data_IF_987854558922
#
_entry.id   IF_987854558922
#
_cell.length_a   1.000
_cell.length_b   1.000
_cell.length_c   1.000
_cell.angle_alpha   90.00
_cell.angle_beta   90.00
_cell.angle_gamma   90.00
#
_symmetry.space_group_name_H-M   'P 1'
#
loop_
_entity.id
_entity.type
_entity.pdbx_description
1 polymer ?
#
# COMPACT_ATOMS: atom_id res chain seq x y z
N UNK A 1 -2.56 3.86 1.23
CA UNK A 1 -3.84 4.55 1.66
C UNK A 1 -3.93 5.34 0.59
N UNK A 2 -3.55 6.52 0.31
CA UNK A 2 -4.45 7.22 -0.31
C UNK A 2 -4.60 7.18 -1.67
N UNK A 3 -3.48 6.98 -2.20
CA UNK A 3 -3.46 6.43 -4.17
C UNK A 3 -4.13 5.04 -4.61
N UNK A 4 -4.47 4.74 -3.17
CA UNK A 4 -5.42 3.15 -3.58
C UNK A 4 -6.91 3.99 -3.77
N UNK A 5 -7.31 4.71 -2.60
CA UNK A 5 -8.71 5.33 -3.09
C UNK A 5 -8.81 5.59 -4.23
N UNK A 6 -7.80 7.13 -4.64
CA UNK A 6 -7.60 7.66 -5.57
C UNK A 6 -8.45 6.89 -6.81
N UNK A 7 -7.43 5.63 -6.97
CA UNK A 7 -7.23 4.58 -8.31
C UNK A 7 -8.68 4.14 -7.68
N UNK A 8 -9.24 3.34 -6.75
CA UNK A 8 -10.40 2.62 -6.61
C UNK A 8 -11.76 3.80 -7.05
N UNK A 9 -11.62 4.62 -6.68
CA UNK A 9 -12.68 5.57 -7.01
C UNK A 9 -12.80 6.81 -7.65
N UNK A 10 -11.73 6.49 -8.41
CA UNK A 10 -11.27 7.42 -9.91
C UNK A 10 -11.66 9.07 -9.53
N UNK A 11 -11.06 9.24 -8.33
CA UNK A 11 -11.17 10.61 -7.62
C UNK A 11 -9.62 11.16 -6.85
N UNK A 12 -10.23 12.42 -6.69
CA UNK A 12 -8.91 13.21 -5.56
C UNK A 12 -9.18 12.86 -4.54
N UNK A 13 -8.24 12.49 -3.39
CA UNK A 13 -7.87 12.97 -1.93
C UNK A 13 -7.27 13.89 -1.33
N UNK A 14 -8.15 14.35 -0.27
CA UNK A 14 -7.13 15.46 0.78
C UNK A 14 -7.53 14.82 2.01
N UNK A 15 -6.72 15.55 2.86
CA UNK A 15 -7.53 14.89 4.37
C UNK A 15 -7.92 15.63 5.28
N UNK A 16 -8.51 15.05 6.38
CA UNK A 16 -8.90 16.11 7.68
C UNK A 16 -7.74 15.47 8.82
N UNK A 17 -7.05 16.39 8.70
CA UNK A 17 -5.88 16.37 10.60
C UNK A 17 -6.18 17.10 10.99
N UNK A 18 -4.92 16.68 12.23
CA UNK A 18 -5.17 18.27 13.36
C UNK A 18 -4.19 19.33 12.44
N UNK A 19 -4.83 20.69 13.28
CA UNK A 19 -4.41 21.82 12.49
C UNK A 19 -2.57 21.96 12.37
N UNK A 20 -1.52 20.86 13.32
CA UNK A 20 -0.45 21.14 13.23
C UNK A 20 0.17 20.27 12.33
N UNK A 21 -0.76 19.34 11.35
CA UNK A 21 -0.46 19.21 10.10
C UNK A 21 -1.29 19.67 8.77
N UNK A 22 -2.43 20.55 9.23
CA UNK A 22 -2.95 21.00 7.83
C UNK A 22 -2.07 21.87 6.97
N UNK A 23 -0.98 22.39 7.47
CA UNK A 23 -0.21 22.99 6.45
C UNK A 23 0.10 22.26 5.27
N UNK A 24 0.81 20.91 5.72
CA UNK A 24 1.10 20.19 4.77
C UNK A 24 0.11 19.26 4.29
N UNK A 25 -0.88 19.05 4.86
CA UNK A 25 -1.69 18.59 4.10
C UNK A 25 -3.09 18.41 4.24
N UNK A 26 -3.17 20.12 3.31
CA UNK A 26 -4.49 20.47 2.53
C UNK A 26 -5.69 20.05 2.40
N UNK A 27 -7.05 20.27 3.31
CA UNK A 27 -7.63 19.75 2.73
C UNK A 27 -8.36 20.39 1.82
N UNK A 28 -9.35 19.89 1.05
CA UNK A 28 -9.93 20.23 -0.36
C UNK A 28 -11.07 19.47 -0.29
N UNK A 29 -12.81 20.68 0.13
CA UNK A 29 -13.93 20.57 -0.12
C UNK A 29 -14.24 21.16 -1.23
N UNK A 30 -15.23 19.93 -1.83
CA UNK A 30 -16.07 20.65 -2.52
C UNK A 30 -17.80 20.54 -2.38
N UNK A 31 -18.54 21.07 -3.32
CA UNK A 31 -19.90 20.64 -3.10
C UNK A 31 -20.81 19.60 -2.77
N UNK A 32 -19.90 18.73 -3.26
CA UNK A 32 -20.11 16.61 -2.71
C UNK A 32 -18.84 16.11 -2.49
N UNK A 33 -18.93 15.84 -1.30
CA UNK A 33 -17.58 14.87 -0.76
C UNK A 33 -17.87 13.98 -0.06
N UNK A 34 -16.65 12.75 -0.44
CA UNK A 34 -17.31 11.18 0.09
C UNK A 34 -15.95 11.44 1.03
N UNK A 35 -16.35 11.21 2.26
CA UNK A 35 -15.53 11.30 3.69
C UNK A 35 -15.45 9.36 3.63
N UNK A 36 -14.00 9.15 3.87
CA UNK A 36 -13.69 8.13 4.56
C UNK A 36 -13.02 7.37 5.35
N UNK A 37 -12.65 6.94 6.87
CA UNK A 37 -12.08 6.49 7.60
C UNK A 37 -10.92 6.58 7.49
N UNK A 38 -9.85 7.41 7.55
CA UNK A 38 -8.41 6.68 6.87
C UNK A 38 -7.38 5.62 7.16
N UNK A 39 -7.90 4.99 8.27
CA UNK A 39 -7.50 3.44 8.62
C UNK A 39 -8.70 2.15 7.41
N UNK A 40 -9.21 2.52 7.14
CA UNK A 40 -9.87 1.44 6.24
C UNK A 40 -8.76 1.13 4.75
N UNK A 41 -8.91 -0.01 4.46
CA UNK A 41 -8.50 -0.29 2.53
C UNK A 41 -9.92 -0.34 2.02
N UNK A 42 -9.06 -0.33 0.71
CA UNK A 42 -10.50 -0.30 -0.16
C UNK A 42 -10.96 -1.74 -0.74
N UNK A 43 -12.06 -2.21 -0.53
CA UNK A 43 -12.59 -3.53 -0.88
C UNK A 43 -13.21 -3.34 -2.02
N UNK A 44 -13.56 -4.28 -2.75
CA UNK A 44 -14.74 -4.62 -3.98
C UNK A 44 -16.27 -3.76 -3.57
N UNK A 45 -16.45 -4.94 -2.57
CA UNK A 45 -17.66 -4.32 -1.54
C UNK A 45 -17.94 -3.17 -1.17
N UNK A 46 -16.67 -2.44 -0.57
CA UNK A 46 -17.03 -1.51 0.47
C UNK A 46 -17.05 -0.19 -0.72
N UNK A 47 -16.48 -0.61 -1.81
CA UNK A 47 -16.40 0.63 -3.28
C UNK A 47 -17.97 0.59 -3.64
N UNK A 48 -18.54 -1.09 -3.57
CA UNK A 48 -20.09 -0.48 -4.60
C UNK A 48 -20.86 0.09 -3.01
N UNK A 49 -20.70 -0.27 -2.02
CA UNK A 49 -21.31 1.05 -0.78
C UNK A 49 -21.33 2.09 -0.96
N UNK A 50 -20.01 2.37 -0.82
CA UNK A 50 -19.63 4.12 -1.30
C UNK A 50 -20.30 4.60 -2.60
N UNK A 51 -20.14 3.69 -3.40
CA UNK A 51 -20.53 4.35 -4.95
C UNK A 51 -22.41 4.82 -5.07
N UNK A 52 -23.09 4.02 -3.93
CA UNK A 52 -24.54 3.50 -3.52
C UNK A 52 -24.96 4.99 -3.07
N UNK A 53 -23.84 5.49 -2.29
CA UNK A 53 -24.74 6.48 -0.87
C UNK A 53 -25.12 7.75 -1.55
N UNK A 54 -26.38 7.73 -1.59
CA UNK A 54 -27.13 9.02 -1.91
C UNK A 54 -26.13 10.39 -1.02
N UNK A 55 -26.90 11.59 -1.50
CA UNK A 55 -26.54 12.67 -0.53
C UNK A 55 -26.94 12.62 1.08
N UNK A 56 -26.18 13.14 1.57
CA UNK A 56 -26.78 12.99 3.52
C UNK A 56 -27.06 10.90 3.62
N UNK A 57 -26.27 10.44 3.40
CA UNK A 57 -26.14 8.99 3.67
C UNK A 57 -24.61 8.66 4.24
N UNK A 58 -24.94 7.87 5.59
CA UNK A 58 -23.38 7.14 5.70
C UNK A 58 -23.33 5.70 6.14
N UNK A 59 -21.91 5.11 5.66
CA UNK A 59 -21.73 3.57 5.79
C UNK A 59 -21.49 3.89 7.73
N UNK A 60 -21.94 3.03 8.74
CA UNK A 60 -21.61 2.83 9.93
C UNK A 60 -21.42 1.60 10.36
N UNK A 61 -19.98 0.77 11.27
CA UNK A 61 -19.47 -0.32 11.54
C UNK A 61 -19.76 -0.15 12.97
N UNK A 62 -20.72 -0.75 13.84
CA UNK A 62 -20.36 -0.54 15.14
C UNK A 62 -20.24 0.41 16.07
N UNK A 63 -21.49 1.70 15.06
CA UNK A 63 -21.25 2.49 15.59
C UNK A 63 -20.27 3.53 15.50
N UNK A 64 -19.39 3.40 14.26
CA UNK A 64 -18.07 3.83 13.81
C UNK A 64 -18.43 4.38 12.63
N UNK A 65 -18.25 5.74 12.10
CA UNK A 65 -18.22 6.09 10.65
C UNK A 65 -16.91 5.38 9.97
N UNK A 66 -17.59 5.08 9.09
CA UNK A 66 -16.77 3.87 7.71
C UNK A 66 -16.67 4.68 6.56
N UNK A 67 -17.89 5.67 6.19
CA UNK A 67 -17.85 6.45 5.04
C UNK A 67 -19.56 7.10 5.38
N UNK A 68 -19.14 8.54 4.81
CA UNK A 68 -20.29 9.05 4.42
C UNK A 68 -20.08 10.15 3.13
N UNK A 69 -21.77 10.64 2.69
CA UNK A 69 -21.90 11.57 1.51
C UNK A 69 -22.40 12.84 2.47
N UNK A 70 -21.29 13.80 1.75
CA UNK A 70 -21.70 15.43 2.39
C UNK A 70 -21.79 16.52 1.61
N UNK A 71 -22.36 17.32 1.65
CA UNK A 71 -22.08 18.48 1.07
C UNK A 71 -21.47 19.14 1.77
N UNK A 72 -21.15 20.66 1.03
CA UNK A 72 -20.28 21.42 1.57
C UNK A 72 -20.76 21.92 3.25
N UNK A 73 -21.93 22.27 3.47
CA UNK A 73 -22.62 23.07 4.29
C UNK A 73 -22.28 22.35 5.58
N UNK A 74 -22.60 20.49 5.63
CA UNK A 74 -22.42 19.64 6.36
C UNK A 74 -21.19 18.73 6.29
N UNK A 75 -19.95 19.55 5.94
CA UNK A 75 -18.65 19.12 5.84
C UNK A 75 -18.28 20.68 6.74
N UNK A 76 -18.70 21.43 6.53
CA UNK A 76 -18.21 22.83 7.39
C UNK A 76 -18.50 22.36 8.97
N UNK A 77 -19.87 22.03 8.97
CA UNK A 77 -20.46 21.51 10.24
C UNK A 77 -19.35 20.80 10.96
N UNK A 78 -19.25 19.17 10.28
CA UNK A 78 -17.87 18.18 10.51
C UNK A 78 -16.71 18.81 11.26
N UNK A 79 -15.98 19.52 10.28
CA UNK A 79 -14.98 20.38 10.70
C UNK A 79 -15.07 21.27 12.19
N UNK A 80 -16.27 21.69 12.17
CA UNK A 80 -16.50 22.95 13.38
C UNK A 80 -17.08 22.38 14.75
N UNK A 81 -16.94 20.75 14.83
CA UNK A 81 -17.25 19.85 15.55
C UNK A 81 -19.13 20.52 15.60
N UNK A 82 -19.24 20.82 15.15
CA UNK A 82 -20.91 21.21 15.14
C UNK A 82 -21.70 20.45 15.06
N UNK A 83 -23.10 20.10 15.23
CA UNK A 83 -24.24 19.49 15.21
C UNK A 83 -25.00 19.23 13.77
N UNK A 84 -24.47 18.23 13.30
CA UNK A 84 -25.03 18.01 11.97
C UNK A 84 -26.17 17.55 11.87
N UNK A 85 -27.30 17.62 11.17
CA UNK A 85 -28.61 17.13 11.07
C UNK A 85 -28.32 15.70 10.54
N UNK A 86 -29.45 15.47 11.15
CA UNK A 86 -29.74 13.75 11.58
C UNK A 86 -29.35 13.00 9.95
N UNK A 87 -28.56 12.03 9.91
CA UNK A 87 -27.56 11.70 8.53
C UNK A 87 -28.18 10.51 8.66
N UNK A 88 -28.76 9.59 7.51
CA UNK A 88 -29.30 8.50 7.38
C UNK A 88 -28.13 7.57 7.52
N UNK A 89 -27.59 6.64 8.22
CA UNK A 89 -27.12 5.16 8.65
C UNK A 89 -27.54 4.11 7.84
N UNK A 90 -26.50 3.79 7.12
CA UNK A 90 -26.67 1.88 6.55
C UNK A 90 -25.60 1.46 7.33
N UNK A 91 -26.12 0.81 8.34
CA UNK A 91 -25.61 -0.03 9.15
C UNK A 91 -24.67 -1.73 8.55
N UNK A 92 -23.41 -1.89 8.49
CA UNK A 92 -22.76 -2.87 8.14
C UNK A 92 -22.27 -4.07 9.19
N UNK A 93 -22.74 -3.75 10.56
CA UNK A 93 -22.03 -4.25 11.48
C UNK A 93 -22.17 -6.15 11.20
N UNK A 94 -22.92 -6.49 10.76
CA UNK A 94 -23.27 -7.84 10.59
C UNK A 94 -22.39 -8.68 9.48
N UNK A 95 -22.00 -7.64 8.34
CA UNK A 95 -21.42 -8.20 7.43
C UNK A 95 -19.98 -8.48 7.67
N UNK A 96 -19.44 -9.87 7.75
CA UNK A 96 -18.21 -10.37 7.22
C UNK A 96 -17.01 -10.22 6.67
N UNK A 97 -16.35 -9.56 6.93
CA UNK A 97 -14.79 -9.11 6.04
C UNK A 97 -14.66 -8.09 5.06
N UNK A 98 -16.01 -6.93 5.31
CA UNK A 98 -16.12 -6.21 4.33
C UNK A 98 -14.96 -4.93 4.83
N UNK A 99 -14.62 -4.72 6.21
CA UNK A 99 -13.25 -3.49 6.10
C UNK A 99 -12.26 -4.19 6.62
N UNK A 100 -11.44 -4.16 5.78
CA UNK A 100 -9.62 -4.52 6.17
C UNK A 100 -9.20 -2.77 6.56
N UNK A 101 -8.92 -2.73 8.08
CA UNK A 101 -8.31 -1.43 8.63
C UNK A 101 -7.02 -1.83 8.92
N UNK A 102 -5.98 -0.44 9.04
CA UNK A 102 -4.63 -0.44 9.41
C UNK A 102 -4.86 0.26 11.21
N UNK A 103 -4.75 -0.10 12.50
CA UNK A 103 -4.96 0.53 13.01
C UNK A 103 -4.03 0.30 14.01
N UNK A 104 -2.76 -0.68 14.00
CA UNK A 104 -1.54 -0.91 14.29
C UNK A 104 -0.20 -0.86 13.61
N UNK A 105 0.82 -0.45 13.68
CA UNK A 105 1.85 -0.96 13.07
C UNK A 105 2.19 -2.03 12.04
N UNK A 106 1.93 -3.20 12.98
CA UNK A 106 2.11 -4.57 12.72
C UNK A 106 1.15 -4.87 11.89
N UNK A 107 -0.05 -4.02 11.35
CA UNK A 107 -1.05 -4.02 10.23
C UNK A 107 -0.74 -4.04 8.97
N UNK A 108 0.39 -3.44 9.20
CA UNK A 108 1.25 -2.52 7.58
C UNK A 108 1.81 -3.84 7.19
N UNK A 109 2.44 -4.96 7.78
CA UNK A 109 3.01 -5.96 7.23
C UNK A 109 2.14 -7.39 7.08
N UNK A 110 0.92 -7.18 8.14
CA UNK A 110 0.11 -8.30 8.41
C UNK A 110 -0.78 -8.59 7.28
N UNK A 111 -1.30 -7.37 6.45
CA UNK A 111 -2.16 -7.08 5.63
C UNK A 111 -1.05 -7.01 3.98
N UNK A 112 0.10 -6.52 4.33
CA UNK A 112 1.08 -6.48 3.14
C UNK A 112 0.84 -7.64 1.92
N UNK A 113 0.79 -9.13 2.29
CA UNK A 113 0.87 -9.63 1.54
C UNK A 113 -0.76 -9.96 0.20
N UNK A 114 -1.62 -9.71 0.99
CA UNK A 114 -2.71 -9.82 0.39
C UNK A 114 -3.36 -8.66 -0.47
N UNK A 115 -2.35 -7.11 0.04
CA UNK A 115 -2.23 -6.24 -0.39
C UNK A 115 -1.65 -5.65 -1.70
N UNK A 116 -0.72 -6.72 -1.79
CA UNK A 116 0.28 -6.71 -3.23
C UNK A 116 -0.44 -7.26 -4.07
N UNK A 117 -1.28 -7.46 -3.42
CA UNK A 117 -1.88 -8.75 -5.24
C UNK A 117 -3.09 -7.76 -5.39
N UNK A 118 -3.75 -7.38 -4.80
CA UNK A 118 -4.43 -6.46 -4.86
C UNK A 118 -4.24 -5.37 -5.56
N UNK A 119 -3.20 -4.62 -5.20
CA UNK A 119 -2.47 -3.51 -6.00
C UNK A 119 -2.24 -4.01 -7.47
N UNK A 120 -0.93 -5.21 -7.33
CA UNK A 120 -0.57 -5.98 -8.69
C UNK A 120 -1.61 -5.93 -9.42
N UNK A 121 -2.84 -6.46 -9.42
CA UNK A 121 -3.99 -6.69 -10.27
C UNK A 121 -4.66 -5.04 -10.77
N UNK A 122 -4.91 -3.97 -9.76
CA UNK A 122 -5.04 -2.82 -9.78
C UNK A 122 -4.48 -2.09 -10.70
N UNK A 123 -2.83 -2.21 -10.60
CA UNK A 123 -1.79 -1.53 -11.38
C UNK A 123 -1.28 -1.81 -12.39
N UNK A 124 -1.68 -3.21 -12.87
CA UNK A 124 -1.04 -3.91 -13.89
C UNK A 124 -2.26 -4.13 -15.17
N UNK A 125 -3.41 -3.86 -14.71
CA UNK A 125 -4.53 -4.20 -15.74
C UNK A 125 -4.44 -3.78 -17.05
N UNK A 126 -4.71 -4.44 -17.99
CA UNK A 126 -4.69 -3.44 -19.16
C UNK A 126 -2.81 -3.44 -19.80
N UNK A 127 -1.83 -3.50 -18.97
CA UNK A 127 -0.50 -2.68 -19.42
C UNK A 127 0.63 -4.30 -20.08
N UNK A 128 1.15 -3.75 -20.52
CA UNK A 128 2.34 -4.37 -21.22
C UNK A 128 3.42 -4.60 -20.10
N UNK A 129 3.78 -5.30 -19.80
CA UNK A 129 5.27 -5.46 -18.83
C UNK A 129 6.66 -5.27 -19.40
N UNK A 130 8.02 -5.03 -19.29
CA UNK A 130 9.22 -5.11 -19.72
C UNK A 130 9.77 -6.41 -19.60
N UNK A 131 9.83 -7.04 -21.25
CA UNK A 131 10.61 -8.30 -20.70
C UNK A 131 11.92 -8.85 -19.99
N UNK A 132 11.51 -9.87 -19.41
CA UNK A 132 12.88 -10.23 -18.44
C UNK A 132 14.28 -10.54 -18.95
N UNK A 133 15.34 -10.01 -18.53
CA UNK A 133 16.44 -10.56 -19.33
C UNK A 133 17.11 -11.93 -19.23
N UNK A 134 17.51 -12.53 -20.45
CA UNK A 134 18.06 -13.74 -20.41
C UNK A 134 18.84 -14.36 -19.23
N UNK A 135 19.70 -13.47 -18.35
CA UNK A 135 20.23 -14.06 -17.24
C UNK A 135 19.56 -14.19 -16.47
N UNK A 136 18.40 -14.16 -16.12
CA UNK A 136 17.72 -14.34 -15.18
C UNK A 136 16.73 -15.73 -15.26
N UNK A 137 16.58 -16.49 -14.03
CA UNK A 137 15.59 -17.47 -13.80
C UNK A 137 14.44 -17.19 -13.15
N UNK A 138 13.17 -17.27 -13.93
CA UNK A 138 12.17 -17.16 -13.43
C UNK A 138 11.47 -18.56 -13.09
N UNK A 139 10.97 -18.68 -11.92
CA UNK A 139 9.99 -19.86 -11.24
C UNK A 139 8.97 -20.26 -10.77
N UNK A 140 7.95 -20.11 -11.54
CA UNK A 140 6.58 -19.80 -11.64
C UNK A 140 5.71 -19.45 -12.76
N UNK A 141 4.45 -18.69 -12.46
CA UNK A 141 4.04 -18.22 -13.38
C UNK A 141 4.65 -16.76 -13.86
N UNK A 142 4.73 -16.29 -15.60
CA UNK A 142 5.14 -15.01 -15.53
C UNK A 142 4.57 -13.98 -15.45
N UNK A 143 2.71 -14.13 -15.88
CA UNK A 143 1.22 -13.28 -15.32
C UNK A 143 2.21 -12.63 -14.09
N UNK A 144 2.58 -13.30 -12.87
CA UNK A 144 2.46 -12.42 -11.57
C UNK A 144 3.89 -12.14 -11.71
N UNK A 145 4.49 -11.62 -12.97
CA UNK A 145 6.13 -10.97 -12.96
C UNK A 145 4.96 -9.53 -13.70
N UNK A 146 5.45 -8.27 -12.94
CA UNK A 146 5.71 -7.40 -13.46
C UNK A 146 6.35 -6.20 -13.55
N UNK A 147 7.42 -6.18 -14.52
CA UNK A 147 8.19 -5.23 -14.59
C UNK A 147 7.86 -3.77 -15.46
N UNK A 148 8.45 -2.79 -14.84
CA UNK A 148 8.34 -1.32 -15.41
C UNK A 148 9.47 -0.79 -15.91
N UNK A 149 8.81 0.51 -17.49
CA UNK A 149 9.84 0.81 -17.52
C UNK A 149 11.28 1.60 -17.45
N UNK A 150 12.55 1.19 -17.50
CA UNK A 150 13.57 1.25 -17.01
C UNK A 150 14.42 0.69 -15.61
N UNK A 151 13.55 -0.45 -15.48
CA UNK A 151 13.90 -1.24 -14.25
C UNK A 151 14.71 -2.37 -14.66
N UNK A 152 16.43 -2.45 -14.16
CA UNK A 152 17.32 -3.73 -14.07
C UNK A 152 16.86 -4.74 -13.35
N UNK A 153 17.22 -5.82 -14.22
CA UNK A 153 17.35 -7.50 -13.18
C UNK A 153 18.23 -8.18 -14.12
N UNK A 154 19.19 -8.15 -13.13
CA UNK A 154 19.96 -9.36 -13.79
C UNK A 154 21.05 -10.31 -13.12
N UNK A 155 21.25 -11.68 -13.43
CA UNK A 155 21.25 -12.38 -13.05
C UNK A 155 20.95 -12.87 -11.64
N UNK A 156 19.66 -12.70 -11.42
CA UNK A 156 18.91 -13.07 -10.66
C UNK A 156 18.03 -14.14 -10.53
N UNK A 157 17.34 -14.62 -9.27
CA UNK A 157 16.47 -15.62 -9.29
C UNK A 157 14.98 -14.97 -9.04
N UNK A 158 13.75 -15.19 -9.62
CA UNK A 158 12.51 -14.96 -9.05
C UNK A 158 11.92 -15.90 -9.24
N UNK A 159 11.01 -16.00 -7.96
CA UNK A 159 9.94 -17.05 -7.51
C UNK A 159 8.70 -16.52 -7.26
N UNK A 160 7.45 -16.36 -8.77
CA UNK A 160 6.20 -16.36 -8.61
C UNK A 160 5.32 -16.98 -7.66
N UNK A 161 5.93 -18.18 -7.11
CA UNK A 161 5.05 -19.29 -6.56
C UNK A 161 4.12 -18.83 -5.44
N UNK A 162 4.91 -17.77 -4.44
CA UNK A 162 4.43 -17.99 -3.35
C UNK A 162 3.39 -15.93 -2.93
N UNK A 163 3.78 -15.59 -4.52
CA UNK A 163 2.98 -14.06 -4.32
C UNK A 163 3.33 -13.42 -5.58
N UNK A 164 2.89 -12.74 -6.19
CA UNK A 164 3.65 -11.48 -7.37
C UNK A 164 4.60 -10.60 -7.16
N UNK A 165 5.28 -10.84 -8.05
CA UNK A 165 6.47 -9.70 -8.10
C UNK A 165 5.80 -8.02 -8.88
N UNK A 166 6.23 -7.53 -8.44
CA UNK A 166 6.14 -5.92 -8.84
C UNK A 166 7.89 -5.41 -8.91
N UNK A 167 8.51 -4.95 -9.73
CA UNK A 167 9.14 -3.76 -10.57
C UNK A 167 8.84 -2.50 -10.62
N UNK A 168 9.04 -1.43 -9.68
CA UNK A 168 9.09 -0.47 -10.24
C UNK A 168 9.94 0.31 -11.31
N UNK A 169 9.52 1.36 -12.03
CA UNK A 169 10.20 2.30 -12.40
C UNK A 169 11.80 2.77 -12.09
N UNK A 170 13.01 2.48 -12.85
CA UNK A 170 13.73 2.53 -12.93
C UNK A 170 14.07 1.66 -11.72
N UNK A 171 13.93 1.23 -11.21
CA UNK A 171 14.33 -0.30 -9.85
C UNK A 171 15.25 -1.34 -10.52
N UNK A 172 16.25 -1.08 -9.40
CA UNK A 172 17.14 -2.53 -9.77
C UNK A 172 17.17 -3.76 -8.76
N UNK A 173 16.92 -4.55 -9.24
CA UNK A 173 17.76 -6.18 -8.57
C UNK A 173 19.28 -6.39 -9.04
N UNK A 174 20.07 -6.01 -7.92
CA UNK A 174 21.26 -6.56 -8.26
C UNK A 174 21.50 -7.84 -8.41
N UNK A 175 22.82 -8.11 -9.24
CA UNK A 175 22.94 -9.79 -9.42
C UNK A 175 23.18 -10.38 -7.86
N UNK A 176 22.72 -11.76 -8.27
CA UNK A 176 23.07 -13.13 -7.43
C UNK A 176 21.46 -12.95 -6.08
N UNK A 177 20.46 -11.53 -6.28
CA UNK A 177 19.35 -11.80 -5.50
C UNK A 177 18.63 -12.91 -5.62
N UNK A 178 17.60 -13.41 -5.15
CA UNK A 178 17.20 -14.49 -4.52
C UNK A 178 15.75 -13.91 -4.21
N UNK A 179 14.93 -13.86 -4.74
CA UNK A 179 13.42 -13.36 -4.44
C UNK A 179 12.27 -14.41 -4.72
N UNK A 180 11.96 -14.70 -3.13
CA UNK A 180 10.56 -15.56 -2.91
C UNK A 180 9.49 -14.89 -2.89
N UNK A 181 8.72 -14.39 -3.99
CA UNK A 181 7.54 -13.72 -4.48
C UNK A 181 6.49 -13.50 -2.95
N UNK A 182 5.31 -12.24 -3.84
CA UNK A 182 5.65 -11.53 -2.47
C UNK A 182 6.54 -9.95 -2.22
N UNK A 183 6.35 -9.58 -3.70
CA UNK A 183 7.67 -8.59 -3.66
C UNK A 183 6.79 -7.33 -4.25
N UNK A 184 7.00 -5.97 -3.91
CA UNK A 184 6.71 -4.82 -4.54
C UNK A 184 7.74 -3.91 -4.41
N UNK A 185 8.43 -3.69 -5.58
CA UNK A 185 9.29 -2.67 -5.41
C UNK A 185 8.84 -1.53 -6.21
N UNK A 186 8.80 -0.28 -5.57
CA UNK A 186 8.68 1.38 -5.89
C UNK A 186 10.00 1.59 -6.95
N UNK A 187 9.54 2.81 -7.79
CA UNK A 187 10.41 3.30 -8.13
C UNK A 187 11.43 3.87 -7.66
N UNK A 188 12.59 3.78 -8.44
CA UNK A 188 14.24 4.04 -8.18
C UNK A 188 14.67 3.13 -6.82
N UNK A 189 14.09 2.04 -6.35
CA UNK A 189 14.00 0.89 -5.07
C UNK A 189 15.86 0.46 -5.80
N UNK A 190 15.99 -0.37 -4.72
CA UNK A 190 17.09 -1.43 -5.20
C UNK A 190 16.89 -2.73 -4.11
N UNK A 191 17.32 -3.83 -4.82
CA UNK A 191 17.89 -4.97 -4.12
C UNK A 191 19.32 -4.98 -4.23
N UNK A 192 20.05 -4.97 -3.27
CA UNK A 192 21.67 -5.08 -3.38
C UNK A 192 21.97 -6.56 -3.70
N UNK A 193 23.08 -6.46 -4.53
CA UNK A 193 23.84 -8.13 -4.53
C UNK A 193 23.57 -9.25 -3.50
N UNK A 194 23.24 -10.26 -3.69
CA UNK A 194 22.94 -11.04 -2.96
C UNK A 194 22.09 -11.29 -1.48
N UNK A 195 21.09 -10.01 -2.36
CA UNK A 195 20.07 -9.68 -1.34
C UNK A 195 18.91 -11.23 -1.29
N UNK A 196 18.41 -11.26 -0.17
CA UNK A 196 17.51 -12.75 -0.05
C UNK A 196 16.18 -11.95 0.33
N UNK A 197 15.08 -12.24 -0.43
CA UNK A 197 13.22 -11.97 0.41
C UNK A 197 12.70 -13.09 0.61
N UNK A 198 12.08 -13.04 1.33
CA UNK A 198 11.13 -13.77 1.76
C UNK A 198 9.71 -13.40 2.42
N UNK A 199 8.69 -13.83 1.81
CA UNK A 199 7.72 -13.75 2.26
C UNK A 199 6.85 -12.05 1.78
N UNK A 200 5.73 -11.56 2.15
CA UNK A 200 5.51 -10.11 1.36
C UNK A 200 6.46 -8.82 1.93
N UNK A 201 7.11 -8.50 1.01
CA UNK A 201 8.32 -8.12 1.09
C UNK A 201 7.73 -6.07 0.04
N UNK A 202 7.34 -4.97 0.39
CA UNK A 202 7.59 -3.71 0.21
C UNK A 202 8.28 -2.68 0.22
N UNK A 203 9.38 -2.46 -1.15
CA UNK A 203 10.27 -1.48 -1.10
C UNK A 203 9.35 -0.35 -1.50
N UNK A 204 9.46 0.62 -0.44
CA UNK A 204 8.92 2.62 -1.01
C UNK A 204 10.06 2.96 -1.94
N UNK A 205 9.54 4.31 -2.46
CA UNK A 205 10.44 5.00 -3.56
C UNK A 205 11.94 4.97 -3.17
N UNK A 206 12.49 5.24 -3.86
CA UNK A 206 14.37 5.07 -3.25
C UNK A 206 14.49 4.02 -2.15
N UNK A 207 14.39 3.45 -1.71
CA UNK A 207 14.95 2.27 -0.52
C UNK A 207 15.78 1.37 -1.53
N UNK A 208 16.94 0.86 -0.48
CA UNK A 208 17.84 0.02 -0.94
C UNK A 208 18.17 -0.70 0.21
N UNK A 209 17.65 -2.13 -0.19
CA UNK A 209 17.78 -3.02 0.75
C UNK A 209 19.13 -4.48 0.28
N UNK A 210 19.66 -4.67 1.40
CA UNK A 210 20.99 -5.76 1.07
C UNK A 210 20.48 -6.98 2.69
N UNK A 211 21.50 -7.93 2.41
CA UNK A 211 20.87 -8.75 3.47
C UNK A 211 20.05 -9.89 3.21
N UNK A 212 19.42 -9.87 4.14
CA UNK A 212 18.26 -10.63 4.42
C UNK A 212 17.07 -10.16 5.12
N UNK A 213 15.65 -10.03 4.25
CA UNK A 213 14.52 -10.02 4.83
C UNK A 213 13.46 -10.87 4.54
N UNK A 214 12.61 -10.49 5.47
CA UNK A 214 11.34 -11.24 5.39
C UNK A 214 10.24 -10.55 6.08
N UNK A 215 8.91 -10.14 5.23
CA UNK A 215 7.90 -10.08 5.54
C UNK A 215 7.86 -8.55 5.98
N UNK A 216 8.23 -7.62 5.00
CA UNK A 216 9.29 -5.95 5.95
C UNK A 216 8.10 -5.00 5.28
N UNK A 217 7.46 -4.04 5.13
CA UNK A 217 7.09 -2.74 4.37
C UNK A 217 8.59 -1.64 4.78
N UNK A 218 8.90 -1.29 3.73
CA UNK A 218 9.96 -0.22 3.87
C UNK A 218 9.04 1.35 3.16
N UNK A 219 8.21 2.39 3.66
CA UNK A 219 7.78 3.57 2.89
C UNK A 219 8.53 4.03 1.92
N UNK A 220 9.92 4.94 2.19
CA UNK A 220 10.33 5.29 0.97
C UNK A 220 11.64 5.66 1.53
N UNK A 221 12.59 6.40 1.08
CA UNK A 221 13.74 6.96 0.96
C UNK A 221 14.68 5.93 2.58
N UNK A 222 14.28 4.78 2.44
CA UNK A 222 14.93 4.07 3.60
C UNK A 222 16.17 2.78 3.14
N UNK A 223 16.74 2.90 3.80
CA UNK A 223 18.19 2.09 3.84
C UNK A 223 18.08 0.73 4.65
N UNK A 224 18.26 -0.46 3.88
CA UNK A 224 19.43 -1.60 5.20
C UNK A 224 20.29 -2.22 3.93
N UNK A 225 21.17 -1.40 3.95
CA UNK A 225 21.59 -1.57 2.33
C UNK A 225 22.87 -2.68 2.46
N UNK A 226 23.10 -3.53 3.78
CA UNK A 226 24.65 -4.21 4.05
C UNK A 226 23.71 -5.52 4.73
N UNK A 227 24.58 -6.36 5.06
CA UNK A 227 24.13 -7.41 5.65
C UNK A 227 23.55 -7.50 6.63
N UNK A 228 23.10 -8.39 7.45
CA UNK A 228 22.03 -8.57 8.49
C UNK A 228 20.16 -8.95 8.20
N UNK A 229 19.65 -9.14 9.11
CA UNK A 229 18.34 -9.84 9.10
C UNK A 229 17.58 -8.92 9.46
N UNK A 230 16.57 -8.69 8.92
CA UNK A 230 15.38 -8.06 9.47
C UNK A 230 13.55 -8.31 8.72
N UNK A 231 13.12 -9.02 9.68
CA UNK A 231 11.69 -10.08 9.70
C UNK A 231 10.55 -8.92 10.09
N UNK A 232 9.27 -9.25 10.16
CA UNK A 232 8.12 -8.84 10.31
C UNK A 232 8.53 -7.15 10.91
N UNK A 233 8.60 -6.17 10.05
CA UNK A 233 8.85 -4.83 10.76
C UNK A 233 8.31 -3.31 9.21
N UNK A 234 7.80 -2.22 10.00
CA UNK A 234 7.56 -1.47 8.86
C UNK A 234 8.93 -0.60 9.58
N UNK A 235 9.40 0.14 8.40
CA UNK A 235 10.19 1.09 8.10
C UNK A 235 9.52 2.43 7.71
N UNK A 236 9.82 3.09 8.33
CA UNK A 236 9.29 4.38 8.16
C UNK A 236 10.20 5.62 7.15
N UNK A 237 9.61 6.54 7.01
CA UNK A 237 10.49 7.11 5.67
C UNK A 237 11.73 8.08 6.26
N UNK A 238 13.15 8.24 5.52
CA UNK A 238 14.05 8.79 5.66
C UNK A 238 15.39 8.34 7.07
N UNK A 239 14.99 6.74 6.85
CA UNK A 239 15.94 5.57 8.03
C UNK A 239 17.09 5.26 7.50
N UNK A 240 17.86 5.13 8.35
CA UNK A 240 19.27 4.20 7.57
C UNK A 240 19.77 3.32 9.11
N UNK A 241 19.12 2.08 8.22
CA UNK A 241 20.01 1.15 9.41
C UNK A 241 21.47 0.65 8.96
N UNK A 242 21.94 0.63 10.48
CA UNK A 242 23.48 0.05 10.62
C UNK A 242 23.71 -0.79 9.40
N UNK A 243 25.17 -1.12 9.28
CA UNK A 243 25.64 -2.40 9.02
C UNK A 243 25.28 -3.61 10.35
N UNK A 244 25.31 -4.69 9.47
CA UNK A 244 24.37 -6.16 10.33
C UNK A 244 23.50 -6.26 11.57
N UNK A 245 22.57 -4.95 10.77
CA UNK A 245 21.20 -4.60 11.74
C UNK A 245 20.41 -6.23 11.65
N UNK A 246 20.42 -6.29 13.00
CA UNK A 246 19.51 -8.02 12.63
C UNK A 246 17.80 -7.33 13.58
N UNK A 247 16.96 -7.84 13.32
CA UNK A 247 15.83 -7.87 13.87
C UNK A 247 15.11 -9.33 13.79
N UNK A 248 15.02 -10.29 14.65
CA UNK A 248 14.26 -11.61 14.78
C UNK A 248 13.21 -11.31 14.92
N UNK A 249 12.31 -12.04 14.06
CA UNK A 249 10.88 -12.17 14.33
C UNK A 249 10.43 -13.55 14.88
N UNK A 250 11.03 -13.96 15.70
CA UNK A 250 10.60 -15.16 16.71
C UNK A 250 9.16 -14.99 17.07
#
# INVERSE_FOLDING_TARGET
IREKWEKVLDARCSYITQDFLSEKYAIHIDDDNIIINSTILPTAKLKSLINSLEPNEAILMKDELIAARLDRKQFDQLIEDDNIDEIKGMDISEEEDVVKRILRPQDVFNLNGEEIEQDFALITKGRKSQDLHVSNILIGDSSKLFIEEGAEIFCSSLNTTKGSIYVGKNAEIMEGSNVRGGLAMCEYSALKLGTKVYGATTLGPYTKVGGEVNNVVFLGYSNKGHDGFLGNAVIGEWCNLGSDTNSSNL
#
